data_IF_757176825511
#
_entry.id   IF_757176825511
#
_cell.length_a   1.000
_cell.length_b   1.000
_cell.length_c   1.000
_cell.angle_alpha   90.00
_cell.angle_beta   90.00
_cell.angle_gamma   90.00
#
_symmetry.space_group_name_H-M   'P 1'
#
loop_
_entity.id
_entity.type
_entity.pdbx_description
1 polymer ?
#
# COMPACT_ATOMS: atom_id res chain seq x y z
N UNK A 1 30.02 -6.88 -13.48
CA UNK A 1 28.72 -7.99 -12.59
C UNK A 1 29.18 -9.45 -12.90
N UNK A 2 29.68 -9.96 -12.00
CA UNK A 2 29.30 -11.18 -11.80
C UNK A 2 27.86 -11.37 -12.07
N UNK A 3 27.93 -12.93 -13.01
CA UNK A 3 26.36 -13.19 -13.88
C UNK A 3 25.60 -13.72 -12.19
N UNK A 4 24.34 -12.44 -12.30
CA UNK A 4 23.12 -13.07 -11.78
C UNK A 4 22.47 -14.22 -12.26
N UNK A 5 22.47 -14.85 -10.86
CA UNK A 5 22.57 -16.16 -11.11
C UNK A 5 20.68 -16.95 -10.91
N UNK A 6 19.96 -16.75 -12.19
CA UNK A 6 18.97 -17.65 -12.07
C UNK A 6 18.55 -18.54 -11.32
N UNK A 7 18.30 -18.88 -10.55
CA UNK A 7 18.24 -20.31 -9.51
C UNK A 7 16.81 -21.10 -9.66
N UNK A 8 16.94 -22.30 -10.53
CA UNK A 8 16.32 -23.01 -10.70
C UNK A 8 15.77 -23.78 -9.65
N UNK A 9 14.58 -23.92 -8.76
CA UNK A 9 13.67 -24.55 -8.03
C UNK A 9 12.99 -25.47 -7.93
N UNK A 10 12.98 -26.51 -7.97
CA UNK A 10 12.45 -28.01 -7.55
C UNK A 10 12.33 -28.49 -6.64
N UNK A 11 10.68 -29.32 -6.57
CA UNK A 11 10.89 -30.21 -5.09
C UNK A 11 11.98 -30.99 -4.61
N UNK A 12 13.27 -31.54 -5.27
CA UNK A 12 13.98 -31.84 -4.36
C UNK A 12 15.38 -31.08 -3.78
N UNK A 13 15.31 -29.49 -4.39
CA UNK A 13 16.00 -28.52 -3.83
C UNK A 13 15.62 -27.16 -3.10
N UNK A 14 14.13 -27.65 -2.73
CA UNK A 14 12.92 -26.44 -2.62
C UNK A 14 13.74 -25.91 -1.02
N UNK A 15 13.92 -26.81 0.09
CA UNK A 15 14.79 -26.42 1.21
C UNK A 15 15.83 -25.55 1.23
N UNK A 16 17.06 -26.13 0.31
CA UNK A 16 18.06 -25.57 0.20
C UNK A 16 17.75 -24.16 -0.06
N UNK A 17 17.09 -24.11 -1.39
CA UNK A 17 16.85 -22.42 -1.92
C UNK A 17 16.02 -21.46 -0.75
N UNK A 18 15.08 -22.10 -0.65
CA UNK A 18 14.19 -21.02 0.55
C UNK A 18 14.70 -20.96 1.66
N UNK A 19 15.84 -21.63 2.13
CA UNK A 19 16.90 -21.13 3.20
C UNK A 19 18.20 -20.11 2.81
N UNK A 20 18.26 -20.34 1.13
CA UNK A 20 19.16 -19.19 0.86
C UNK A 20 18.47 -17.88 0.38
N UNK A 21 17.22 -17.98 0.69
CA UNK A 21 16.19 -17.14 -0.01
C UNK A 21 15.88 -16.20 1.48
N UNK A 22 15.64 -16.56 2.41
CA UNK A 22 15.31 -16.64 3.57
C UNK A 22 16.26 -15.38 4.63
N UNK A 23 17.83 -16.01 4.21
CA UNK A 23 19.06 -15.28 4.34
C UNK A 23 19.40 -13.94 3.70
N UNK A 24 18.92 -14.12 2.67
CA UNK A 24 19.26 -12.78 1.64
C UNK A 24 18.02 -11.87 1.66
N UNK A 25 16.89 -12.14 2.13
CA UNK A 25 15.96 -10.91 2.29
C UNK A 25 16.23 -10.32 3.67
N UNK A 26 17.45 -10.63 4.64
CA UNK A 26 18.00 -9.85 5.67
C UNK A 26 18.67 -8.99 5.17
N UNK A 27 18.72 -8.89 3.86
CA UNK A 27 19.88 -7.46 3.30
C UNK A 27 18.92 -7.02 2.21
N UNK A 28 18.12 -7.67 1.08
CA UNK A 28 17.52 -7.41 0.34
C UNK A 28 16.22 -7.95 0.20
N UNK A 29 15.38 -6.91 1.02
CA UNK A 29 13.88 -6.61 1.28
C UNK A 29 13.08 -6.13 0.32
N UNK A 30 13.50 -6.17 -1.57
CA UNK A 30 12.68 -5.78 -2.40
C UNK A 30 12.56 -6.93 -3.18
N UNK A 31 11.22 -7.38 -3.42
CA UNK A 31 10.69 -8.38 -4.29
C UNK A 31 10.31 -8.49 -6.04
N UNK A 32 11.09 -8.44 -6.60
CA UNK A 32 10.55 -8.45 -7.85
C UNK A 32 9.99 -9.76 -8.10
N UNK A 33 8.71 -9.85 -8.85
CA UNK A 33 8.04 -11.06 -9.15
C UNK A 33 7.30 -10.38 -10.51
N UNK A 34 7.20 -12.03 -11.02
CA UNK A 34 6.54 -12.39 -12.35
C UNK A 34 6.05 -13.29 -12.48
N UNK A 35 5.22 -14.09 -13.27
CA UNK A 35 4.50 -14.98 -12.83
C UNK A 35 4.04 -15.91 -14.18
N UNK A 36 4.26 -16.80 -14.86
CA UNK A 36 3.63 -17.84 -15.85
C UNK A 36 2.72 -18.86 -15.26
N UNK A 37 1.57 -18.91 -16.02
CA UNK A 37 0.13 -19.26 -15.80
C UNK A 37 -0.30 -19.92 -16.97
N UNK A 38 -1.53 -20.49 -17.09
CA UNK A 38 -1.97 -21.33 -18.52
C UNK A 38 -2.72 -20.42 -19.30
N UNK A 39 -2.34 -18.86 -18.96
CA UNK A 39 -3.51 -18.13 -20.18
C UNK A 39 -4.57 -17.78 -19.73
N UNK A 40 -5.71 -17.24 -20.29
CA UNK A 40 -7.05 -16.73 -20.21
C UNK A 40 -8.06 -17.55 -20.59
N UNK A 41 -8.95 -18.23 -19.67
CA UNK A 41 -9.92 -18.82 -20.02
C UNK A 41 -10.82 -18.09 -20.88
N UNK A 42 -11.33 -16.56 -19.92
CA UNK A 42 -12.20 -15.16 -20.40
C UNK A 42 -11.42 -13.93 -20.71
N UNK A 43 -11.12 -13.73 -22.12
CA UNK A 43 -10.43 -12.66 -22.34
C UNK A 43 -11.42 -11.65 -21.86
N UNK A 44 -10.79 -10.33 -21.59
CA UNK A 44 -10.96 -8.91 -21.10
C UNK A 44 -11.04 -8.06 -22.24
N UNK A 45 -11.72 -7.76 -22.83
CA UNK A 45 -11.58 -5.96 -23.38
C UNK A 45 -10.88 -5.14 -22.92
N UNK A 46 -9.66 -3.99 -23.37
CA UNK A 46 -8.78 -3.21 -22.77
C UNK A 46 -9.96 -1.86 -22.08
N UNK A 47 -11.00 -1.75 -23.05
CA UNK A 47 -11.90 -0.30 -22.47
C UNK A 47 -13.46 -1.22 -21.75
N UNK A 48 -13.05 -2.30 -21.22
CA UNK A 48 -13.91 -3.28 -19.64
C UNK A 48 -13.99 -2.30 -19.13
N UNK A 49 -15.13 -2.47 -18.18
CA UNK A 49 -15.45 -1.46 -16.73
C UNK A 49 -14.42 -2.15 -16.51
N UNK A 50 -14.28 -1.81 -14.93
CA UNK A 50 -12.87 -2.51 -13.93
C UNK A 50 -14.16 -3.41 -13.20
N UNK A 51 -15.10 -3.68 -12.84
CA UNK A 51 -16.12 -4.71 -12.64
C UNK A 51 -15.68 -5.84 -13.16
N UNK A 52 -16.00 -5.74 -14.51
CA UNK A 52 -16.13 -7.10 -15.62
C UNK A 52 -14.21 -7.26 -15.61
N UNK A 53 -13.56 -6.31 -15.36
CA UNK A 53 -12.04 -7.02 -15.46
C UNK A 53 -11.65 -7.77 -14.38
N UNK A 54 -11.98 -7.01 -13.34
CA UNK A 54 -11.56 -7.67 -11.67
C UNK A 54 -12.34 -9.20 -11.82
N UNK A 55 -14.10 -9.47 -12.56
CA UNK A 55 -14.62 -10.17 -12.46
C UNK A 55 -14.34 -11.38 -13.57
N UNK A 56 -13.51 -10.97 -14.56
CA UNK A 56 -12.78 -12.01 -15.29
C UNK A 56 -11.73 -12.24 -15.09
N UNK A 57 -10.93 -11.37 -14.16
CA UNK A 57 -9.74 -11.72 -13.69
C UNK A 57 -10.18 -12.97 -12.28
N UNK A 58 -10.85 -13.06 -11.57
CA UNK A 58 -11.03 -13.73 -10.65
C UNK A 58 -11.79 -15.37 -11.03
N UNK A 59 -12.44 -14.91 -12.63
CA UNK A 59 -13.00 -16.33 -12.90
C UNK A 59 -11.69 -17.23 -13.24
N UNK A 60 -10.37 -16.33 -13.96
CA UNK A 60 -9.66 -17.23 -14.74
C UNK A 60 -8.43 -17.45 -13.51
N UNK A 61 -8.23 -16.75 -12.43
CA UNK A 61 -7.28 -17.85 -11.34
C UNK A 61 -7.85 -18.54 -10.49
N UNK A 62 -9.22 -18.22 -10.31
CA UNK A 62 -10.12 -19.81 -9.83
C UNK A 62 -10.30 -20.93 -10.34
N UNK A 63 -9.92 -21.11 -12.09
CA UNK A 63 -10.11 -21.94 -11.99
C UNK A 63 -8.61 -22.47 -12.75
N UNK A 64 -7.80 -22.00 -13.20
CA UNK A 64 -6.52 -22.32 -13.46
C UNK A 64 -5.39 -22.27 -12.19
N UNK A 65 -4.31 -23.09 -12.64
CA UNK A 65 -3.27 -23.31 -11.36
C UNK A 65 -2.38 -22.71 -11.96
N UNK A 66 -1.36 -22.08 -11.28
CA UNK A 66 -0.06 -21.33 -11.60
C UNK A 66 1.47 -22.58 -11.82
N UNK A 67 1.78 -21.70 -12.50
CA UNK A 67 2.95 -22.79 -13.46
C UNK A 67 4.17 -22.59 -12.92
N UNK A 68 5.17 -21.28 -13.06
CA UNK A 68 6.01 -20.66 -12.19
C UNK A 68 5.90 -19.36 -11.14
N UNK A 69 6.26 -18.94 -10.66
CA UNK A 69 6.80 -18.09 -10.03
C UNK A 69 8.32 -17.91 -9.78
N UNK A 70 8.87 -16.28 -10.41
CA UNK A 70 9.67 -15.75 -10.36
C UNK A 70 10.09 -14.59 -9.24
N UNK A 71 10.85 -14.87 -8.70
CA UNK A 71 11.16 -14.11 -7.57
C UNK A 71 12.77 -13.33 -7.42
N UNK A 72 13.07 -12.05 -7.65
CA UNK A 72 14.56 -11.36 -7.90
C UNK A 72 14.38 -10.68 -6.38
N UNK A 73 15.53 -10.85 -5.86
CA UNK A 73 16.13 -9.83 -4.73
C UNK A 73 16.82 -9.07 -5.02
N UNK A 74 16.46 -7.41 -4.44
CA UNK A 74 17.71 -6.37 -4.60
C UNK A 74 16.96 -5.34 -3.09
N UNK A 75 18.05 -4.38 -3.37
CA UNK A 75 17.97 -3.89 -2.00
C UNK A 75 17.54 -2.00 -2.60
N UNK A 76 17.32 -1.31 -1.86
CA UNK A 76 16.96 -0.14 -2.14
C UNK A 76 17.64 1.06 -3.21
N UNK A 77 19.28 0.45 -3.22
CA UNK A 77 19.67 1.26 -4.22
C UNK A 77 19.94 0.47 -5.32
N UNK A 78 18.89 -0.83 -5.62
CA UNK A 78 18.93 -1.48 -6.75
C UNK A 78 20.74 -2.58 -6.97
N UNK A 79 21.12 -2.68 -6.34
CA UNK A 79 21.97 -3.92 -6.11
C UNK A 79 20.84 -5.55 -6.20
N UNK A 80 21.41 -6.28 -7.11
CA UNK A 80 20.57 -7.62 -7.22
C UNK A 80 21.48 -8.40 -6.39
N UNK A 81 20.76 -9.25 -5.70
CA UNK A 81 21.38 -10.39 -5.23
C UNK A 81 21.22 -11.74 -5.55
N UNK A 82 20.31 -12.31 -6.42
CA UNK A 82 20.11 -13.12 -6.73
C UNK A 82 18.28 -13.61 -7.39
N UNK A 83 17.94 -14.45 -8.28
CA UNK A 83 16.74 -14.70 -8.90
C UNK A 83 16.66 -15.85 -8.70
N UNK A 84 15.27 -16.63 -8.03
CA UNK A 84 14.41 -17.64 -8.37
C UNK A 84 13.65 -17.93 -9.05
N UNK A 85 13.34 -19.00 -9.36
CA UNK A 85 12.74 -19.48 -10.06
C UNK A 85 11.75 -20.64 -9.39
N UNK A 86 10.91 -20.80 -9.43
CA UNK A 86 9.91 -21.70 -8.30
C UNK A 86 8.83 -22.57 -9.50
N UNK A 87 9.20 -23.70 -9.88
CA UNK A 87 8.64 -24.70 -10.85
C UNK A 87 7.42 -25.36 -10.09
N UNK A 88 6.28 -25.44 -9.80
CA UNK A 88 5.02 -25.95 -9.71
C UNK A 88 3.92 -26.83 -10.36
N UNK A 89 4.19 -28.02 -9.61
CA UNK A 89 3.82 -29.28 -10.09
C UNK A 89 1.98 -29.54 -10.00
N UNK A 90 1.29 -28.81 -9.32
CA UNK A 90 0.02 -28.85 -9.20
C UNK A 90 -1.20 -28.46 -10.20
N UNK A 91 -0.68 -28.09 -11.67
CA UNK A 91 -1.08 -27.98 -13.24
C UNK A 91 -0.83 -28.81 -13.81
N UNK A 92 -1.95 -29.67 -14.15
CA UNK A 92 -2.32 -30.75 -15.02
C UNK A 92 -2.85 -30.60 -16.53
N UNK A 93 -1.78 -30.28 -17.31
CA UNK A 93 -2.46 -30.56 -18.70
C UNK A 93 -3.68 -31.23 -19.65
N UNK A 94 -3.60 -32.20 -19.22
CA UNK A 94 -4.59 -33.45 -19.40
C UNK A 94 -5.62 -33.39 -18.77
N UNK A 95 -5.51 -32.40 -17.58
CA UNK A 95 -7.09 -32.87 -16.95
C UNK A 95 -7.51 -31.35 -16.52
N UNK A 96 -6.70 -30.29 -16.88
CA UNK A 96 -7.39 -28.78 -16.21
C UNK A 96 -7.58 -28.15 -17.56
N UNK A 97 -8.29 -27.07 -17.49
CA UNK A 97 -8.81 -25.97 -18.13
C UNK A 97 -7.47 -24.85 -18.55
N UNK A 98 -7.16 -24.66 -19.52
CA UNK A 98 -6.02 -23.97 -20.07
C UNK A 98 -6.40 -23.27 -21.80
N UNK A 99 -5.41 -22.04 -21.69
CA UNK A 99 -5.63 -21.51 -22.57
C UNK A 99 -4.69 -22.53 -23.80
N UNK A 100 -5.03 -22.95 -25.17
CA UNK A 100 -4.65 -23.74 -25.77
C UNK A 100 -2.79 -22.94 -26.76
N UNK A 101 -3.21 -21.87 -26.75
CA UNK A 101 -2.25 -20.72 -27.38
C UNK A 101 -1.48 -20.28 -26.89
N UNK A 102 -2.05 -20.44 -25.41
CA UNK A 102 -0.69 -20.00 -24.45
C UNK A 102 -0.04 -21.08 -23.71
N UNK A 103 -0.19 -21.88 -24.31
CA UNK A 103 0.45 -23.42 -23.08
C UNK A 103 1.72 -23.82 -24.38
N UNK A 104 1.28 -23.28 -26.08
CA UNK A 104 2.10 -23.88 -27.05
C UNK A 104 3.10 -22.71 -27.19
N UNK A 105 2.89 -21.37 -26.49
CA UNK A 105 4.07 -20.56 -26.46
C UNK A 105 4.62 -21.08 -25.08
N UNK A 106 4.17 -21.11 -24.06
CA UNK A 106 5.23 -21.75 -22.98
C UNK A 106 5.89 -22.47 -23.45
N UNK A 107 5.42 -23.85 -24.15
CA UNK A 107 6.36 -24.82 -24.75
C UNK A 107 7.21 -24.21 -25.70
N UNK A 108 7.06 -23.18 -26.08
CA UNK A 108 7.96 -22.76 -27.37
C UNK A 108 8.89 -21.84 -26.47
N UNK A 109 9.16 -21.26 -25.61
CA UNK A 109 9.29 -20.52 -24.73
C UNK A 109 10.64 -21.21 -23.57
N UNK A 110 10.51 -22.90 -23.59
CA UNK A 110 11.15 -23.96 -23.00
C UNK A 110 10.15 -24.36 -21.97
N UNK A 111 9.22 -24.36 -21.45
CA UNK A 111 8.75 -24.92 -20.51
C UNK A 111 8.46 -26.26 -20.51
N UNK A 112 9.32 -27.13 -20.22
CA UNK A 112 8.89 -28.61 -19.52
C UNK A 112 8.06 -28.89 -19.23
N UNK A 113 6.38 -29.20 -19.31
CA UNK A 113 5.54 -29.98 -18.77
C UNK A 113 5.77 -30.88 -17.99
N UNK A 114 6.19 -31.74 -18.72
CA UNK A 114 6.35 -33.22 -17.88
C UNK A 114 7.56 -33.46 -17.04
N UNK A 115 8.23 -32.49 -16.75
CA UNK A 115 9.63 -32.23 -16.06
C UNK A 115 8.51 -31.49 -14.69
N UNK A 116 8.19 -30.51 -15.48
CA UNK A 116 7.15 -29.45 -14.12
C UNK A 116 6.38 -30.66 -13.41
N UNK A 117 5.52 -31.81 -13.97
CA UNK A 117 4.77 -32.28 -13.31
C UNK A 117 5.22 -33.92 -12.95
N UNK A 118 6.59 -33.77 -12.67
CA UNK A 118 7.41 -34.99 -12.09
C UNK A 118 8.23 -34.80 -10.90
N UNK A 119 9.06 -33.22 -11.03
CA UNK A 119 9.91 -33.29 -10.55
C UNK A 119 9.79 -31.32 -9.63
N UNK A 120 8.32 -31.34 -10.13
CA UNK A 120 7.93 -29.61 -9.67
C UNK A 120 7.82 -29.66 -7.59
N UNK A 121 7.27 -28.48 -7.33
CA UNK A 121 6.90 -28.28 -5.92
C UNK A 121 5.57 -28.60 -5.85
N UNK A 122 4.90 -29.17 -4.96
CA UNK A 122 3.68 -28.60 -4.34
C UNK A 122 3.69 -27.31 -3.77
N UNK A 123 2.66 -26.86 -4.59
CA UNK A 123 1.84 -25.37 -3.87
C UNK A 123 1.96 -25.22 -2.82
N UNK A 124 1.32 -26.62 -1.76
CA UNK A 124 0.94 -26.65 -0.67
C UNK A 124 1.90 -26.62 0.12
N UNK A 125 3.06 -26.99 0.21
CA UNK A 125 4.25 -27.39 0.41
C UNK A 125 5.30 -25.43 0.27
N UNK A 126 5.32 -25.14 -0.63
CA UNK A 126 5.68 -23.80 -0.91
C UNK A 126 5.09 -22.84 0.18
N UNK A 127 3.77 -23.02 0.04
CA UNK A 127 2.92 -22.16 0.78
C UNK A 127 3.42 -21.99 2.71
N UNK A 128 3.30 -23.09 3.05
CA UNK A 128 3.43 -23.13 4.19
C UNK A 128 4.93 -22.98 4.46
N UNK A 129 6.04 -23.45 4.00
CA UNK A 129 7.50 -22.58 4.34
C UNK A 129 7.61 -21.27 4.00
N UNK A 130 6.59 -20.80 3.18
CA UNK A 130 7.13 -19.22 2.11
C UNK A 130 6.60 -18.43 3.31
N UNK A 131 5.02 -18.61 3.70
CA UNK A 131 4.50 -18.13 5.15
C UNK A 131 5.28 -17.86 6.16
N UNK A 132 5.93 -19.17 6.23
CA UNK A 132 6.88 -19.03 7.61
C UNK A 132 8.32 -17.97 7.44
N UNK A 133 8.66 -17.56 6.33
CA UNK A 133 9.60 -16.70 6.08
C UNK A 133 8.98 -15.51 6.12
N UNK A 134 7.76 -15.05 5.26
CA UNK A 134 7.33 -13.97 5.50
C UNK A 134 6.94 -13.55 6.55
N UNK A 135 6.53 -14.42 7.75
CA UNK A 135 6.07 -13.63 9.05
C UNK A 135 7.50 -13.25 9.81
N UNK A 136 8.90 -13.36 9.27
CA UNK A 136 9.98 -13.38 10.38
C UNK A 136 10.95 -12.06 10.03
N UNK A 137 10.10 -11.77 8.42
CA UNK A 137 11.16 -10.80 7.54
C UNK A 137 9.76 -9.46 7.42
N UNK A 138 10.28 -8.19 8.30
CA UNK A 138 9.12 -6.84 7.98
C UNK A 138 9.73 -5.97 7.15
N UNK A 139 8.77 -5.03 6.48
CA UNK A 139 9.26 -3.90 5.42
C UNK A 139 9.65 -4.56 4.39
N UNK A 140 8.97 -5.91 3.93
CA UNK A 140 9.34 -6.14 2.20
C UNK A 140 8.38 -5.14 1.13
N UNK A 141 9.25 -4.97 0.22
CA UNK A 141 8.42 -4.43 -1.14
C UNK A 141 8.38 -5.13 -2.19
N UNK A 142 7.16 -5.45 -2.65
CA UNK A 142 6.68 -6.02 -4.13
C UNK A 142 6.94 -5.20 -4.96
N UNK A 143 7.36 -5.49 -6.05
CA UNK A 143 7.67 -4.60 -7.58
C UNK A 143 7.06 -6.00 -8.29
N UNK A 144 6.29 -5.32 -9.28
CA UNK A 144 5.56 -5.57 -10.30
C UNK A 144 5.83 -5.27 -11.61
N UNK A 145 5.54 -5.77 -12.92
CA UNK A 145 5.12 -5.63 -14.36
C UNK A 145 3.87 -5.43 -14.49
N UNK A 146 2.65 -4.26 -14.27
CA UNK A 146 1.31 -4.69 -14.99
C UNK A 146 1.11 -5.72 -14.06
N UNK A 147 1.57 -6.10 -12.26
CA UNK A 147 1.57 -7.38 -12.05
C UNK A 147 -0.21 -7.62 -11.27
N UNK A 148 -1.26 -7.27 -11.74
CA UNK A 148 -2.31 -7.58 -11.07
C UNK A 148 -2.80 -9.11 -10.95
N UNK A 149 -2.48 -9.81 -11.94
CA UNK A 149 -2.35 -10.81 -11.89
C UNK A 149 -1.29 -11.32 -11.10
N UNK A 150 -0.42 -11.55 -11.95
CA UNK A 150 0.83 -12.27 -10.67
C UNK A 150 0.83 -12.29 -8.94
N UNK A 151 0.26 -11.05 -8.39
CA UNK A 151 -0.18 -10.73 -7.41
C UNK A 151 -1.64 -11.41 -6.96
N UNK A 152 -2.57 -11.51 -7.62
CA UNK A 152 -3.41 -11.89 -7.67
C UNK A 152 -3.46 -13.75 -7.38
N UNK A 153 -2.31 -14.14 -8.58
CA UNK A 153 -2.05 -15.47 -8.32
C UNK A 153 -1.03 -15.94 -7.21
N UNK A 154 -0.14 -15.16 -6.56
CA UNK A 154 0.40 -15.21 -5.37
C UNK A 154 -0.64 -14.90 -4.12
N UNK A 155 -1.57 -14.16 -4.27
CA UNK A 155 -2.99 -14.54 -3.58
C UNK A 155 -3.34 -14.98 -2.90
N UNK A 156 -4.01 -15.97 -4.29
CA UNK A 156 -4.65 -17.13 -4.48
C UNK A 156 -3.81 -18.20 -3.82
N UNK A 157 -2.72 -18.64 -3.76
CA UNK A 157 -1.26 -19.45 -3.38
C UNK A 157 -1.34 -18.99 -1.57
N UNK A 158 -1.19 -18.04 -1.25
CA UNK A 158 -0.51 -17.79 0.18
C UNK A 158 -2.02 -17.75 0.77
N UNK A 159 -3.18 -17.36 -0.01
CA UNK A 159 -4.61 -17.35 1.26
C UNK A 159 -5.10 -18.84 1.00
N UNK A 160 -5.13 -19.52 0.09
CA UNK A 160 -5.21 -20.55 -0.03
C UNK A 160 -7.20 -20.96 0.06
N UNK A 161 -7.58 -19.57 -0.63
CA UNK A 161 -8.65 -19.36 -1.15
C UNK A 161 -9.12 -19.07 -2.86
N UNK A 162 -10.51 -18.86 -2.83
CA UNK A 162 -10.74 -18.23 -3.82
C UNK A 162 -10.81 -16.83 -3.80
N UNK A 163 -10.23 -16.04 -4.58
CA UNK A 163 -10.06 -14.66 -4.79
C UNK A 163 -11.64 -14.18 -3.86
N UNK A 164 -11.27 -12.94 -3.34
CA UNK A 164 -12.63 -11.86 -2.88
C UNK A 164 -13.39 -11.32 -4.24
N UNK A 165 -14.59 -11.10 -3.80
CA UNK A 165 -15.88 -11.09 -4.94
C UNK A 165 -15.71 -9.58 -5.58
N UNK A 166 -15.15 -8.66 -4.43
CA UNK A 166 -14.91 -7.07 -4.92
C UNK A 166 -13.43 -7.21 -5.03
N UNK A 167 -13.36 -6.14 -6.20
CA UNK A 167 -12.15 -5.51 -5.90
C UNK A 167 -11.14 -4.48 -4.77
N UNK A 168 -12.62 -4.58 -3.89
CA UNK A 168 -12.23 -3.67 -2.75
C UNK A 168 -11.61 -4.72 -2.01
N UNK A 169 -12.37 -5.75 -1.80
CA UNK A 169 -11.94 -7.02 -0.38
C UNK A 169 -10.50 -7.59 -1.05
N UNK A 170 -10.70 -7.92 -2.40
CA UNK A 170 -8.93 -8.09 -2.82
C UNK A 170 -7.67 -7.19 -2.06
N UNK A 171 -8.38 -5.90 -2.38
CA UNK A 171 -6.99 -4.95 -2.01
C UNK A 171 -6.59 -5.09 -0.13
N UNK A 172 -8.00 -5.32 -0.04
CA UNK A 172 -7.90 -5.61 1.35
C UNK A 172 -7.20 -7.04 2.10
N UNK A 173 -7.66 -7.69 1.62
CA UNK A 173 -6.73 -9.29 1.93
C UNK A 173 -5.60 -9.64 1.49
N UNK A 174 -4.85 -8.53 -0.28
CA UNK A 174 -3.91 -8.58 -0.36
C UNK A 174 -2.86 -7.69 0.89
N UNK A 175 -3.50 -6.51 1.39
CA UNK A 175 -2.95 -5.96 2.45
C UNK A 175 -2.35 -6.55 3.22
N UNK A 176 -2.88 -8.15 3.56
CA UNK A 176 -2.40 -8.95 4.69
C UNK A 176 -1.19 -9.21 4.13
N UNK A 177 -0.58 -9.65 3.20
CA UNK A 177 0.92 -9.95 2.80
C UNK A 177 1.70 -9.03 2.30
N UNK A 178 1.09 -7.78 1.21
CA UNK A 178 1.95 -7.37 0.86
C UNK A 178 2.10 -6.26 1.58
N UNK A 179 3.17 -5.91 2.00
CA UNK A 179 3.35 -4.53 3.02
C UNK A 179 3.82 -2.62 1.81
N UNK A 180 4.19 -3.24 0.79
CA UNK A 180 4.13 -1.92 -0.11
C UNK A 180 4.26 -2.76 -1.09
N UNK A 181 4.15 -2.05 -1.76
CA UNK A 181 3.57 -2.76 -3.96
C UNK A 181 4.08 -1.59 -4.49
N UNK A 182 4.59 -1.85 -5.61
CA UNK A 182 5.42 -1.43 -6.42
C UNK A 182 4.65 -1.59 -8.03
N UNK A 183 3.59 -0.80 -8.82
CA UNK A 183 3.58 -1.24 -10.15
C UNK A 183 4.36 -0.32 -11.34
N UNK A 184 5.79 -1.01 -11.65
CA UNK A 184 6.15 -0.30 -12.53
C UNK A 184 5.42 0.21 -13.86
N UNK A 185 4.46 -0.25 -14.31
CA UNK A 185 3.89 -0.14 -15.50
C UNK A 185 2.68 1.01 -14.84
N UNK A 186 2.07 1.20 -13.89
CA UNK A 186 1.50 2.37 -13.67
C UNK A 186 2.40 3.77 -12.59
N UNK A 187 3.57 3.33 -12.28
CA UNK A 187 4.86 4.40 -12.47
C UNK A 187 4.86 5.17 -13.60
N UNK A 188 5.58 4.29 -14.93
CA UNK A 188 5.31 4.69 -16.14
C UNK A 188 4.59 5.35 -16.79
N UNK A 189 3.10 5.60 -16.42
CA UNK A 189 2.06 6.66 -16.60
C UNK A 189 2.55 8.05 -16.20
N UNK A 190 3.63 8.71 -15.14
CA UNK A 190 3.49 9.58 -14.97
C UNK A 190 5.47 10.04 -15.03
N UNK A 191 5.87 9.05 -16.17
CA UNK A 191 7.12 9.46 -16.42
C UNK A 191 7.17 10.05 -17.84
N UNK A 192 7.84 11.07 -18.15
CA UNK A 192 7.82 11.37 -19.47
C UNK A 192 8.87 10.63 -20.39
N UNK A 193 8.33 10.70 -21.96
CA UNK A 193 8.81 10.23 -22.60
C UNK A 193 8.54 8.11 -22.45
N UNK A 194 7.70 7.79 -21.46
CA UNK A 194 7.59 6.85 -21.33
C UNK A 194 6.13 6.45 -22.10
N UNK A 195 5.53 7.15 -22.92
CA UNK A 195 3.62 6.74 -23.60
C UNK A 195 3.24 6.36 -22.73
N UNK A 196 3.01 7.16 -21.84
CA UNK A 196 1.46 6.91 -20.45
C UNK A 196 1.73 5.99 -20.20
N UNK A 197 2.70 4.89 -20.41
CA UNK A 197 2.39 3.26 -19.61
C UNK A 197 2.22 2.44 -20.60
N UNK A 198 1.94 2.94 -21.55
CA UNK A 198 1.24 2.20 -22.95
C UNK A 198 2.38 1.67 -23.64
N UNK A 199 3.26 0.48 -22.77
CA UNK A 199 4.21 -0.05 -23.70
C UNK A 199 4.50 -1.53 -22.58
N UNK A 200 5.42 -2.39 -23.54
CA UNK A 200 5.61 -3.59 -22.82
C UNK A 200 7.04 -3.79 -21.94
N UNK A 201 7.41 -4.35 -21.01
CA UNK A 201 8.28 -4.45 -19.89
C UNK A 201 9.70 -4.53 -21.01
N UNK A 202 10.16 -5.18 -22.28
CA UNK A 202 10.99 -5.61 -22.94
C UNK A 202 11.13 -4.03 -23.77
N UNK A 203 10.24 -3.51 -24.27
CA UNK A 203 10.42 -1.80 -24.42
C UNK A 203 10.99 -0.99 -23.86
N UNK A 204 10.28 -1.10 -22.45
CA UNK A 204 10.85 -0.25 -21.32
C UNK A 204 12.24 -0.40 -20.52
N UNK A 205 12.85 -1.79 -20.93
CA UNK A 205 13.86 -2.06 -20.59
C UNK A 205 15.11 -1.52 -21.82
N UNK A 206 14.27 -1.39 -23.14
CA UNK A 206 15.41 -0.81 -24.32
C UNK A 206 15.33 0.83 -24.19
N UNK A 207 14.35 1.41 -23.68
CA UNK A 207 14.43 2.46 -23.39
C UNK A 207 15.56 3.25 -22.09
N UNK A 208 15.37 2.48 -21.29
CA UNK A 208 15.82 2.40 -19.87
C UNK A 208 17.58 1.76 -20.38
N UNK A 209 17.76 1.66 -21.66
CA UNK A 209 19.50 1.06 -21.46
C UNK A 209 19.34 0.18 -20.70
N UNK A 210 18.29 -0.77 -20.16
CA UNK A 210 18.58 -2.35 -19.49
C UNK A 210 18.97 -3.65 -20.45
N UNK A 211 20.25 -4.51 -20.12
CA UNK A 211 20.09 -5.48 -20.74
C UNK A 211 19.13 -6.19 -20.25
N UNK A 212 18.69 -7.22 -20.55
CA UNK A 212 18.20 -8.73 -20.40
C UNK A 212 19.02 -9.73 -20.44
N UNK A 213 18.95 -10.50 -19.05
CA UNK A 213 19.67 -11.36 -18.15
C UNK A 213 19.05 -12.60 -18.57
N UNK A 214 18.62 -13.82 -19.42
CA UNK A 214 18.02 -15.02 -19.35
C UNK A 214 17.17 -14.81 -20.49
N UNK A 215 16.26 -15.98 -21.31
CA UNK A 215 15.44 -15.39 -22.18
C UNK A 215 14.45 -15.08 -21.60
N UNK A 216 13.40 -14.35 -22.24
CA UNK A 216 12.49 -13.72 -22.36
C UNK A 216 10.91 -15.12 -22.26
N UNK A 217 9.95 -14.25 -21.56
CA UNK A 217 8.56 -15.55 -20.83
C UNK A 217 9.24 -16.52 -20.15
N UNK A 218 9.67 -16.28 -19.01
CA UNK A 218 10.20 -17.15 -17.88
C UNK A 218 10.04 -16.44 -16.86
N UNK A 219 9.60 -16.93 -15.58
CA UNK A 219 8.95 -15.46 -15.06
C UNK A 219 10.56 -15.43 -14.01
N UNK A 220 11.64 -16.46 -13.67
CA UNK A 220 12.55 -16.06 -13.43
C UNK A 220 13.13 -15.03 -13.97
N UNK A 221 13.56 -15.04 -15.01
CA UNK A 221 14.44 -13.58 -15.93
C UNK A 221 13.36 -12.43 -16.37
N UNK A 222 12.29 -12.14 -16.01
CA UNK A 222 10.89 -11.58 -16.29
C UNK A 222 11.53 -10.81 -15.13
N UNK A 223 11.15 -11.15 -13.57
CA UNK A 223 11.29 -11.05 -12.49
C UNK A 223 12.65 -10.21 -12.69
N UNK A 224 13.56 -10.57 -12.95
CA UNK A 224 14.81 -10.05 -12.86
C UNK A 224 15.01 -8.99 -13.81
N UNK A 225 14.57 -8.80 -14.79
CA UNK A 225 14.45 -7.47 -15.78
C UNK A 225 13.33 -6.60 -15.21
N UNK A 226 12.76 -6.94 -14.28
CA UNK A 226 11.53 -6.04 -13.51
C UNK A 226 12.77 -5.57 -12.73
N UNK A 227 13.31 -6.17 -12.03
CA UNK A 227 13.88 -5.84 -10.68
C UNK A 227 14.95 -4.07 -11.76
N UNK A 228 15.47 -5.10 -12.62
CA UNK A 228 16.74 -3.97 -13.20
C UNK A 228 15.86 -2.80 -13.80
N UNK A 229 14.80 -2.70 -13.98
CA UNK A 229 14.31 -2.07 -15.01
C UNK A 229 13.60 -0.60 -13.51
N UNK A 230 13.54 -1.57 -12.40
CA UNK A 230 12.62 -0.65 -11.45
C UNK A 230 13.97 0.00 -10.78
N UNK A 231 14.59 -0.13 -10.72
CA UNK A 231 16.17 0.12 -10.14
C UNK A 231 16.43 1.27 -10.71
N UNK A 232 16.53 1.21 -12.59
CA UNK A 232 17.35 1.99 -13.80
C UNK A 232 15.73 3.48 -13.92
N UNK A 233 14.18 3.04 -13.50
CA UNK A 233 13.64 4.10 -13.77
C UNK A 233 13.09 4.91 -12.31
N UNK A 234 13.84 4.63 -10.90
CA UNK A 234 14.06 5.22 -10.27
C UNK A 234 15.17 6.22 -10.08
N UNK A 235 15.91 5.50 -10.38
CA UNK A 235 17.69 6.90 -10.57
C UNK A 235 17.04 7.71 -11.49
N UNK A 236 16.66 7.22 -13.05
CA UNK A 236 16.36 8.40 -13.93
C UNK A 236 15.11 9.07 -13.42
N UNK A 237 14.25 8.66 -13.26
CA UNK A 237 13.16 9.58 -13.14
C UNK A 237 13.17 10.15 -11.61
N UNK A 238 13.82 9.89 -10.79
CA UNK A 238 14.03 10.50 -9.45
C UNK A 238 12.54 9.97 -8.54
N UNK A 239 12.01 8.92 -9.03
CA UNK A 239 11.25 8.43 -8.10
C UNK A 239 10.82 8.48 -6.62
N UNK A 240 9.89 8.69 -6.44
CA UNK A 240 9.35 9.05 -4.47
C UNK A 240 8.61 7.89 -4.30
N UNK A 241 8.75 6.92 -3.74
CA UNK A 241 8.47 5.34 -3.64
C UNK A 241 6.85 5.91 -2.99
N UNK A 242 6.74 6.73 -1.93
CA UNK A 242 6.12 7.09 -1.17
C UNK A 242 4.34 7.25 -2.35
N UNK A 243 5.06 7.71 -3.27
CA UNK A 243 3.76 8.62 -4.36
C UNK A 243 3.29 6.95 -5.14
N UNK A 244 3.43 6.00 -4.96
CA UNK A 244 3.36 5.18 -5.60
C UNK A 244 2.88 4.09 -4.82
N UNK A 245 3.24 3.53 -3.80
CA UNK A 245 3.35 2.58 -2.72
C UNK A 245 1.36 2.21 -3.16
N UNK A 246 1.31 0.82 -2.56
CA UNK A 246 0.12 0.24 -3.43
C UNK A 246 -0.67 0.39 -4.71
N UNK A 247 -0.40 1.28 -5.71
CA UNK A 247 -0.94 1.42 -7.15
C UNK A 247 -0.82 0.53 -7.50
N UNK A 248 -1.65 -0.36 -8.51
CA UNK A 248 -1.76 -1.53 -9.81
C UNK A 248 -2.49 -0.85 -10.44
N UNK A 249 -1.82 -1.09 -12.24
CA UNK A 249 -1.86 -0.26 -13.09
C UNK A 249 -3.11 -0.96 -13.89
N UNK A 250 -4.07 -1.83 -13.48
CA UNK A 250 -5.03 -2.37 -14.17
C UNK A 250 -6.60 -2.31 -12.69
N UNK A 251 -6.53 -1.79 -11.89
CA UNK A 251 -7.35 -1.49 -10.96
C UNK A 251 -7.04 -0.14 -10.03
N UNK A 252 -8.37 0.79 -9.41
CA UNK A 252 -8.17 1.89 -8.82
C UNK A 252 -8.06 1.62 -7.44
N UNK A 253 -8.79 1.01 -6.55
CA UNK A 253 -8.20 0.82 -5.35
C UNK A 253 -6.77 0.61 -4.94
N UNK A 254 -6.38 1.01 -4.07
CA UNK A 254 -4.55 0.28 -3.63
C UNK A 254 -4.65 -0.26 -2.67
N UNK A 255 -3.10 -0.99 -2.55
CA UNK A 255 -3.07 -1.68 -1.19
C UNK A 255 -2.53 -1.00 -0.50
N UNK A 256 -3.29 -1.05 0.61
CA UNK A 256 -3.06 -0.46 1.80
C UNK A 256 -3.12 -1.08 2.89
N UNK A 257 -1.22 -1.37 3.34
CA UNK A 257 -1.03 -2.71 4.43
C UNK A 257 -1.72 -2.02 5.69
N UNK A 258 -2.59 -2.03 6.85
CA UNK A 258 -2.94 -2.27 7.49
C UNK A 258 -2.17 -2.35 9.05
N UNK A 259 -0.92 -3.05 8.77
CA UNK A 259 0.06 -2.92 9.69
C UNK A 259 0.64 -1.56 9.75
N UNK A 260 0.96 -0.85 10.83
CA UNK A 260 1.64 0.55 11.25
C UNK A 260 2.75 0.26 10.84
N UNK A 261 3.65 1.06 9.89
CA UNK A 261 4.50 1.29 9.46
C UNK A 261 5.65 1.39 10.84
N UNK A 262 5.83 0.54 11.13
CA UNK A 262 6.84 0.72 13.05
C UNK A 262 7.88 1.46 12.37
N UNK A 263 7.94 2.82 12.23
CA UNK A 263 9.65 3.54 11.65
C UNK A 263 10.26 3.25 13.22
N UNK A 264 11.12 2.37 13.51
CA UNK A 264 11.88 2.21 14.46
C UNK A 264 13.36 3.08 13.97
N UNK A 265 12.99 4.54 14.59
CA UNK A 265 14.10 5.45 14.31
C UNK A 265 16.22 4.58 14.51
N UNK A 266 16.29 4.50 13.26
CA UNK A 266 18.01 4.12 13.38
C UNK A 266 18.35 5.39 13.73
N UNK A 267 18.72 5.56 15.16
CA UNK A 267 19.62 5.65 15.40
C UNK A 267 21.27 5.25 14.73
N UNK A 268 21.56 5.68 13.81
CA UNK A 268 23.51 5.43 13.17
C UNK A 268 24.23 5.28 14.69
N UNK A 269 24.33 3.99 15.35
CA UNK A 269 24.86 3.95 16.43
C UNK A 269 26.88 4.21 15.41
N UNK A 270 27.62 4.74 16.25
CA UNK A 270 28.96 4.75 15.45
C UNK A 270 29.28 2.95 15.74
N UNK A 271 30.11 2.30 15.27
CA UNK A 271 30.66 1.29 16.04
C UNK A 271 31.88 1.37 16.10
N UNK A 272 32.06 1.39 17.99
CA UNK A 272 32.88 0.89 18.91
C UNK A 272 32.82 -0.17 19.26
N UNK A 273 34.40 -0.54 18.99
CA UNK A 273 34.69 -1.87 19.41
C UNK A 273 34.52 -2.48 21.15
N UNK A 274 33.88 -2.84 21.64
CA UNK A 274 34.29 -3.18 23.09
C UNK A 274 34.89 -4.77 23.40
N UNK A 275 35.62 -4.97 24.46
CA UNK A 275 36.50 -5.76 24.51
C UNK A 275 36.16 -6.89 25.14
N UNK A 276 36.76 -7.97 25.39
CA UNK A 276 36.38 -10.11 25.75
C UNK A 276 35.67 -9.87 26.99
N UNK A 277 34.76 -10.92 27.63
CA UNK A 277 33.72 -11.15 28.43
C UNK A 277 34.60 -11.98 29.66
N UNK A 278 33.57 -11.52 30.61
CA UNK A 278 33.74 -12.19 32.44
C UNK A 278 33.01 -12.10 32.89
N UNK A 279 32.68 -13.07 33.85
CA UNK A 279 31.60 -14.13 33.96
C UNK A 279 30.20 -14.31 34.60
N UNK A 280 29.82 -14.92 34.08
CA UNK A 280 27.96 -15.55 34.55
C UNK A 280 27.93 -15.78 35.95
N UNK A 281 26.44 -14.39 35.88
CA UNK A 281 25.46 -15.22 36.85
C UNK A 281 23.99 -15.19 37.06
N UNK A 282 23.81 -16.03 37.30
CA UNK A 282 22.52 -16.93 37.42
C UNK A 282 21.27 -16.49 37.16
N UNK A 283 20.14 -16.61 36.16
CA UNK A 283 18.93 -16.89 36.42
C UNK A 283 17.97 -16.11 37.31
N UNK A 284 16.91 -15.25 37.10
CA UNK A 284 15.58 -15.57 38.02
C UNK A 284 14.64 -15.08 37.11
N UNK A 285 13.38 -15.74 36.75
CA UNK A 285 12.41 -15.76 36.34
C UNK A 285 11.40 -14.31 36.88
N UNK A 286 10.70 -13.46 35.31
CA UNK A 286 9.80 -13.08 35.47
C UNK A 286 10.24 -11.69 34.76
N UNK A 287 8.76 -11.45 33.87
CA UNK A 287 8.57 -10.40 33.12
C UNK A 287 8.59 -9.66 33.04
N UNK A 288 8.95 -8.19 32.71
CA UNK A 288 8.92 -6.52 32.87
C UNK A 288 7.95 -6.46 32.34
N UNK A 289 6.53 -5.99 32.71
CA UNK A 289 5.84 -4.91 33.01
C UNK A 289 6.33 -3.59 31.39
N UNK A 290 5.17 -3.36 30.95
CA UNK A 290 5.80 -2.16 29.96
C UNK A 290 6.14 -0.78 31.05
N UNK A 291 7.10 0.00 31.16
CA UNK A 291 7.27 1.00 31.79
C UNK A 291 5.98 1.79 31.90
N UNK A 292 4.99 1.86 32.85
CA UNK A 292 4.20 2.95 33.47
C UNK A 292 4.85 4.27 32.91
N UNK A 293 4.39 5.24 31.67
CA UNK A 293 5.08 6.09 31.40
C UNK A 293 4.50 7.37 32.80
N UNK A 294 5.75 7.83 33.14
CA UNK A 294 5.16 9.19 34.41
C UNK A 294 5.09 10.38 33.98
N UNK A 295 3.80 10.92 34.41
CA UNK A 295 4.05 12.53 33.87
C UNK A 295 5.04 13.75 33.74
N UNK A 296 5.92 13.05 34.62
CA UNK A 296 7.15 13.88 34.79
C UNK A 296 7.94 13.99 33.66
N UNK A 297 7.56 12.66 32.27
CA UNK A 297 8.17 13.02 30.88
C UNK A 297 8.01 13.18 30.19
N UNK A 298 6.41 14.10 30.05
CA UNK A 298 5.64 14.75 29.20
C UNK A 298 6.16 15.93 29.22
N UNK A 299 7.09 16.68 28.02
CA UNK A 299 7.45 17.64 27.70
C UNK A 299 6.97 18.70 26.85
N UNK A 300 5.82 18.03 25.98
CA UNK A 300 4.76 19.01 25.29
C UNK A 300 2.95 18.34 25.52
N UNK A 301 2.51 19.34 26.10
CA UNK A 301 1.28 18.52 25.78
C UNK A 301 0.20 19.51 24.92
N UNK A 302 -0.30 18.73 23.81
CA UNK A 302 -0.82 19.06 22.89
C UNK A 302 -2.56 18.72 22.95
N UNK A 303 -3.05 19.49 22.09
CA UNK A 303 -4.75 19.26 22.20
C UNK A 303 -5.09 18.90 20.82
N UNK A 304 -5.55 17.80 20.18
CA UNK A 304 -6.10 17.72 18.85
C UNK A 304 -7.62 17.32 19.01
N UNK A 305 -8.28 18.65 18.20
CA UNK A 305 -9.77 18.84 17.99
C UNK A 305 -9.95 18.50 16.43
N UNK A 306 -11.13 17.88 16.30
CA UNK A 306 -11.45 17.80 14.49
C UNK A 306 -12.67 18.68 14.22
N UNK A 307 -12.46 19.68 13.74
CA UNK A 307 -13.82 20.25 13.97
C UNK A 307 -14.61 20.15 12.75
N UNK A 308 -15.78 19.81 12.81
CA UNK A 308 -16.67 19.22 11.98
C UNK A 308 -17.70 20.58 12.33
N UNK A 309 -17.66 21.50 12.84
CA UNK A 309 -18.76 22.41 13.12
C UNK A 309 -19.25 23.00 12.16
N UNK A 310 -20.45 22.89 11.89
CA UNK A 310 -21.45 23.21 10.48
C UNK A 310 -22.27 24.32 11.61
N UNK A 311 -22.00 25.47 11.15
CA UNK A 311 -23.02 26.89 11.56
C UNK A 311 -24.36 26.00 11.10
N UNK A 312 -24.39 25.42 10.13
CA UNK A 312 -25.81 25.05 9.68
C UNK A 312 -26.40 23.72 10.04
N UNK A 313 -26.12 23.11 11.24
CA UNK A 313 -26.30 21.66 11.46
C UNK A 313 -25.99 20.82 10.86
N UNK A 314 -25.68 19.15 10.96
CA UNK A 314 -25.39 18.57 10.34
C UNK A 314 -25.65 17.98 9.46
N UNK A 315 -24.85 18.36 8.01
CA UNK A 315 -24.96 17.88 6.40
C UNK A 315 -25.99 16.96 6.29
N UNK A 316 -26.26 16.96 5.79
CA UNK A 316 -28.27 16.12 5.48
C UNK A 316 -27.50 14.25 5.08
N UNK A 317 -26.39 13.37 5.08
CA UNK A 317 -26.11 13.01 5.07
C UNK A 317 -25.67 12.43 6.64
N UNK A 318 -24.99 12.83 7.53
CA UNK A 318 -24.57 12.80 8.83
C UNK A 318 -26.10 13.05 9.27
N UNK A 319 -26.54 13.82 9.50
CA UNK A 319 -28.26 13.82 9.67
C UNK A 319 -28.39 12.45 9.66
N UNK A 320 -29.03 12.29 8.57
CA UNK A 320 -29.56 10.58 8.07
C UNK A 320 -28.85 9.92 9.42
N UNK A 321 -27.48 9.64 9.34
CA UNK A 321 -26.43 8.79 9.84
C UNK A 321 -27.06 9.04 11.45
N UNK A 322 -27.29 10.04 12.10
CA UNK A 322 -27.88 10.65 13.49
C UNK A 322 -29.39 10.61 13.39
N UNK A 323 -29.89 10.65 12.73
CA UNK A 323 -31.57 10.00 12.83
C UNK A 323 -31.75 8.89 12.45
N UNK A 324 -30.57 8.15 12.07
CA UNK A 324 -30.85 6.26 12.46
C UNK A 324 -30.04 5.57 13.51
N UNK A 325 -29.23 6.68 14.16
CA UNK A 325 -28.51 6.41 15.12
C UNK A 325 -29.16 6.64 16.71
N UNK A 326 -30.48 6.34 16.78
CA UNK A 326 -31.39 6.16 18.16
C UNK A 326 -31.03 7.28 19.03
N UNK A 327 -30.85 8.45 18.42
CA UNK A 327 -29.90 9.83 19.49
C UNK A 327 -31.49 9.99 20.50
N UNK A 328 -31.20 10.66 21.33
CA UNK A 328 -32.73 11.08 22.52
C UNK A 328 -33.15 12.58 21.19
N UNK A 329 -34.64 12.29 21.21
CA UNK A 329 -35.46 13.51 21.14
C UNK A 329 -35.44 14.69 21.46
N UNK A 330 -35.44 15.71 20.34
CA UNK A 330 -35.29 17.15 21.26
C UNK A 330 -36.04 17.28 22.48
N UNK A 331 -34.99 18.00 23.51
CA UNK A 331 -35.41 18.20 24.92
C UNK A 331 -35.64 17.15 26.01
N UNK A 332 -35.28 15.75 25.98
CA UNK A 332 -34.26 15.28 26.99
C UNK A 332 -33.22 15.26 27.65
N UNK A 333 -32.15 16.24 27.37
CA UNK A 333 -31.48 16.99 27.85
C UNK A 333 -32.07 17.31 29.24
N UNK A 334 -31.03 17.55 30.28
CA UNK A 334 -31.76 18.43 31.31
C UNK A 334 -31.64 20.32 31.31
N UNK A 335 -30.89 20.54 30.21
CA UNK A 335 -31.04 21.55 30.17
C UNK A 335 -31.18 22.50 28.62
N UNK A 336 -32.68 21.38 27.78
CA UNK A 336 -33.13 21.67 26.43
C UNK A 336 -32.18 21.67 25.47
N UNK A 337 -30.93 21.44 25.32
CA UNK A 337 -29.82 21.43 24.61
C UNK A 337 -29.94 20.43 23.37
N UNK A 338 -29.62 19.93 22.23
CA UNK A 338 -29.68 19.40 21.23
C UNK A 338 -28.47 19.06 20.64
N UNK A 339 -28.04 17.87 20.02
CA UNK A 339 -26.99 17.91 19.11
C UNK A 339 -26.52 18.90 17.82
N UNK A 340 -27.50 19.95 17.76
CA UNK A 340 -26.91 20.48 16.47
C UNK A 340 -26.01 21.32 16.62
N UNK A 341 -25.35 21.38 17.69
CA UNK A 341 -23.83 22.09 18.15
C UNK A 341 -23.49 21.69 19.37
N UNK A 342 -21.89 21.00 18.84
CA UNK A 342 -21.64 20.09 19.57
C UNK A 342 -20.06 20.98 20.39
N UNK A 343 -19.29 21.59 19.81
CA UNK A 343 -18.28 22.01 20.45
C UNK A 343 -17.76 23.44 19.53
N UNK A 344 -18.34 24.43 20.54
CA UNK A 344 -18.71 25.84 19.65
C UNK A 344 -17.61 26.54 19.74
N UNK A 345 -16.44 26.01 19.09
CA UNK A 345 -15.34 26.65 19.16
C UNK A 345 -15.11 28.23 17.80
N UNK A 346 -15.68 27.70 17.00
CA UNK A 346 -15.79 28.67 15.95
C UNK A 346 -16.31 30.15 16.61
N UNK A 347 -16.91 30.00 17.80
CA UNK A 347 -17.69 31.54 18.49
C UNK A 347 -16.63 31.32 19.40
N UNK A 348 -16.56 30.81 20.20
CA UNK A 348 -15.30 30.63 21.87
C UNK A 348 -13.76 30.57 21.65
N UNK A 349 -13.41 30.46 20.36
CA UNK A 349 -12.22 29.63 20.32
C UNK A 349 -10.93 30.90 21.35
N UNK A 350 -11.10 31.79 21.43
CA UNK A 350 -10.58 33.07 21.86
C UNK A 350 -10.46 32.37 23.80
N UNK A 351 -11.79 32.42 23.74
CA UNK A 351 -11.87 31.34 25.26
C UNK A 351 -11.15 30.34 25.91
N UNK A 352 -11.33 29.78 24.83
CA UNK A 352 -10.80 28.21 24.85
C UNK A 352 -9.23 28.25 24.58
N UNK A 353 -8.62 29.12 23.55
CA UNK A 353 -7.50 29.27 23.77
C UNK A 353 -6.89 29.78 25.30
N UNK A 354 -7.47 31.03 25.90
CA UNK A 354 -7.23 30.85 27.22
C UNK A 354 -7.70 29.96 28.38
N UNK A 355 -8.31 29.10 28.37
CA UNK A 355 -8.40 27.91 28.86
C UNK A 355 -7.31 26.80 28.48
N UNK A 356 -6.81 26.50 27.61
CA UNK A 356 -5.67 25.91 26.69
C UNK A 356 -4.08 25.97 27.72
N UNK A 357 -4.28 27.76 27.78
CA UNK A 357 -2.81 28.41 28.58
C UNK A 357 -3.24 28.38 29.49
N UNK A 358 -4.24 27.90 30.68
CA UNK A 358 -4.19 28.19 31.64
C UNK A 358 -4.44 26.93 32.00
N UNK A 359 -4.25 25.50 31.66
CA UNK A 359 -3.93 24.46 31.55
C UNK A 359 -2.47 23.67 30.91
N UNK A 360 -1.65 24.83 30.44
CA UNK A 360 -0.14 24.65 30.49
C UNK A 360 -0.25 24.15 29.15
N UNK A 361 -1.02 24.05 28.17
CA UNK A 361 -0.36 23.83 26.81
C UNK A 361 0.31 23.99 25.90
N UNK A 362 1.18 23.51 25.25
CA UNK A 362 2.52 24.04 24.61
C UNK A 362 2.16 24.51 22.83
N UNK A 363 1.08 22.93 22.72
CA UNK A 363 0.64 23.25 20.93
C UNK A 363 -0.80 22.71 20.79
N UNK A 364 -1.24 23.03 19.76
CA UNK A 364 -2.40 23.06 19.66
C UNK A 364 -2.95 22.88 17.95
N UNK A 365 -3.40 21.26 17.58
CA UNK A 365 -3.78 21.00 16.91
C UNK A 365 -5.12 21.04 16.82
N UNK A 366 -5.36 21.24 14.90
CA UNK A 366 -6.84 21.53 14.60
C UNK A 366 -6.89 21.23 12.92
N UNK A 367 -8.02 21.21 12.60
CA UNK A 367 -8.14 20.96 10.70
C UNK A 367 -8.35 22.39 10.67
N UNK A 368 -8.45 22.46 9.01
CA UNK A 368 -9.32 23.64 7.87
C UNK A 368 -10.41 22.78 7.54
N UNK A 369 -11.63 23.52 7.58
CA UNK A 369 -12.69 23.65 7.24
C UNK A 369 -13.02 23.73 5.91
N UNK A 370 -12.70 23.35 4.24
CA UNK A 370 -12.06 23.88 3.46
C UNK A 370 -14.10 24.14 3.08
N UNK A 371 -14.90 23.52 3.63
CA UNK A 371 -16.37 23.93 3.14
C UNK A 371 -16.87 25.64 3.25
N UNK A 372 -15.98 25.81 4.54
CA UNK A 372 -15.97 27.21 4.85
C UNK A 372 -15.59 28.29 4.36
N UNK A 373 -14.31 28.22 3.71
CA UNK A 373 -13.22 28.95 2.96
C UNK A 373 -13.70 28.91 1.13
N UNK A 374 -14.18 27.87 0.99
CA UNK A 374 -14.67 27.46 -0.45
C UNK A 374 -15.67 26.73 -0.71
N UNK A 375 -17.19 27.69 -0.33
CA UNK A 375 -18.33 26.91 0.20
C UNK A 375 -19.35 26.59 -1.57
N UNK A 376 -18.56 27.18 -2.21
CA UNK A 376 -19.52 27.01 -3.64
C UNK A 376 -18.34 26.36 -4.93
N UNK A 377 -17.09 26.31 -4.50
CA UNK A 377 -16.15 25.41 -5.63
C UNK A 377 -16.21 23.95 -6.08
N UNK A 378 -16.73 23.91 -7.39
CA UNK A 378 -17.05 23.05 -8.30
C UNK A 378 -15.97 22.58 -9.16
N UNK A 379 -14.97 23.03 -8.74
CA UNK A 379 -13.71 22.91 -10.50
C UNK A 379 -12.96 22.11 -9.34
N UNK A 380 -11.74 21.72 -9.74
CA UNK A 380 -10.64 20.95 -8.99
C UNK A 380 -9.51 21.82 -9.40
N UNK A 381 -9.77 22.84 -10.69
CA UNK A 381 -8.83 23.96 -10.90
C UNK A 381 -8.79 24.88 -9.54
N UNK A 382 -9.70 25.13 -8.53
CA UNK A 382 -9.60 25.83 -7.84
C UNK A 382 -10.42 27.10 -8.30
N UNK A 383 -11.00 27.35 -9.01
CA UNK A 383 -11.98 28.28 -9.85
C UNK A 383 -13.64 28.39 -9.12
N UNK A 384 -13.39 28.62 -7.40
CA UNK A 384 -14.39 29.09 -6.86
C UNK A 384 -14.06 30.50 -6.10
N UNK A 385 -15.32 31.80 -5.96
CA UNK A 385 -14.88 32.34 -4.61
C UNK A 385 -14.42 31.91 -3.61
N UNK A 386 -13.66 32.55 -3.12
CA UNK A 386 -13.01 32.38 -1.18
C UNK A 386 -13.89 33.12 -1.04
N UNK A 387 -14.23 32.18 0.59
CA UNK A 387 -15.30 33.22 1.38
C UNK A 387 -14.11 33.63 2.62
N UNK A 388 -14.18 35.13 2.09
CA UNK A 388 -13.00 35.74 3.15
C UNK A 388 -13.46 35.75 4.20
N UNK A 389 -14.68 35.52 4.80
CA UNK A 389 -14.63 35.11 6.24
C UNK A 389 -14.33 33.93 6.58
N UNK A 390 -13.87 32.85 6.52
CA UNK A 390 -13.52 31.88 6.70
C UNK A 390 -12.19 31.88 6.74
N UNK A 391 -11.48 32.67 6.19
CA UNK A 391 -10.18 32.46 5.66
C UNK A 391 -9.71 33.69 6.76
N UNK A 392 -11.02 34.85 7.60
CA UNK A 392 -9.98 35.78 8.51
C UNK A 392 -10.55 34.66 9.55
N UNK A 393 -11.12 34.58 9.55
CA UNK A 393 -11.73 32.98 11.35
C UNK A 393 -10.04 32.16 11.42
N UNK A 394 -9.49 32.06 10.52
CA UNK A 394 -8.33 31.15 10.74
C UNK A 394 -7.14 31.73 11.06
N UNK A 395 -7.28 33.02 10.17
CA UNK A 395 -6.03 33.36 10.75
C UNK A 395 -6.53 34.50 12.09
N UNK A 396 -7.40 34.44 12.37
CA UNK A 396 -7.56 35.33 13.53
C UNK A 396 -7.27 33.82 14.83
N UNK A 397 -7.73 32.96 14.65
CA UNK A 397 -7.10 31.60 15.40
C UNK A 397 -6.05 31.84 15.42
N UNK A 398 -4.95 31.49 14.52
CA UNK A 398 -3.59 30.90 14.28
C UNK A 398 -2.97 32.46 15.43
N UNK A 399 -3.59 33.48 14.72
CA UNK A 399 -3.23 34.79 15.46
C UNK A 399 -3.36 34.77 17.07
N UNK A 400 -4.16 34.19 17.45
CA UNK A 400 -4.78 34.21 18.65
C UNK A 400 -3.83 33.35 20.04
N UNK A 401 -3.23 32.19 18.86
CA UNK A 401 -2.83 31.35 19.45
C UNK A 401 -1.48 31.35 19.93
N UNK A 402 -0.87 32.19 18.87
CA UNK A 402 0.75 32.60 18.86
C UNK A 402 0.94 33.71 19.84
N UNK A 403 -0.04 34.37 19.98
CA UNK A 403 -0.20 35.67 21.27
C UNK A 403 -0.06 35.41 22.56
N UNK A 404 -0.64 33.56 22.52
CA UNK A 404 -0.74 32.85 23.78
C UNK A 404 0.44 32.17 24.28
N UNK A 405 1.61 32.21 22.77
CA UNK A 405 2.99 31.20 23.03
C UNK A 405 2.67 29.83 22.25
N UNK A 406 1.24 29.34 22.30
CA UNK A 406 0.91 28.17 21.64
C UNK A 406 1.39 27.62 20.44
N UNK A 407 1.72 26.59 20.18
CA UNK A 407 2.09 26.49 18.34
C UNK A 407 1.05 25.88 17.85
N UNK A 408 0.52 26.61 16.68
CA UNK A 408 -0.44 25.76 15.78
C UNK A 408 0.17 24.77 14.96
N UNK A 409 -0.45 23.86 14.88
CA UNK A 409 -0.34 22.62 14.21
C UNK A 409 -1.59 22.61 12.96
N UNK A 410 -1.84 23.06 11.82
CA UNK A 410 -2.88 23.01 10.82
C UNK A 410 -2.67 21.45 10.36
N UNK A 411 -3.55 20.89 10.05
CA UNK A 411 -4.16 19.87 9.44
C UNK A 411 -4.81 20.16 8.13
N UNK A 412 -3.74 20.44 7.29
CA UNK A 412 -4.61 20.82 5.95
C UNK A 412 -5.64 20.02 5.28
N UNK A 413 -5.92 18.65 5.81
CA UNK A 413 -7.08 17.98 5.46
C UNK A 413 -7.41 17.04 6.86
N UNK A 414 -9.06 17.51 6.84
CA UNK A 414 -9.08 16.14 7.88
C UNK A 414 -10.99 15.56 7.71
N UNK A 415 -10.77 14.70 6.44
CA UNK A 415 -12.06 14.32 5.74
C UNK A 415 -13.08 15.76 5.70
N UNK A 416 -12.92 16.60 5.42
CA UNK A 416 -13.76 17.81 4.96
C UNK A 416 -13.18 18.20 3.85
N UNK A 417 -14.73 18.63 2.60
CA UNK A 417 -14.28 19.06 1.20
C UNK A 417 -15.13 20.09 0.97
N UNK A 418 -15.19 20.68 0.31
CA UNK A 418 -16.11 22.22 -0.13
C UNK A 418 -17.54 21.47 -0.79
N UNK A 419 -18.66 21.49 0.24
CA UNK A 419 -19.94 21.24 0.14
C UNK A 419 -20.26 21.22 -1.52
N UNK A 420 -20.00 21.57 -2.13
CA UNK A 420 -20.37 21.92 -3.78
C UNK A 420 -19.96 20.69 -4.45
N UNK A 421 -18.43 20.27 -4.13
CA UNK A 421 -17.79 19.42 -4.38
C UNK A 421 -18.51 17.72 -4.32
N UNK A 422 -18.99 17.76 -2.74
CA UNK A 422 -19.62 16.46 -2.73
C UNK A 422 -21.13 16.83 -3.02
N UNK A 423 -21.90 17.45 -2.97
CA UNK A 423 -23.21 17.57 -3.60
C UNK A 423 -23.62 17.19 -5.20
N UNK A 424 -22.25 17.97 -6.17
CA UNK A 424 -22.37 17.74 -7.70
C UNK A 424 -21.31 17.07 -7.50
N UNK A 425 -20.36 16.02 -7.16
CA UNK A 425 -19.49 14.87 -7.99
C UNK A 425 -19.42 13.77 -7.05
N UNK A 426 -20.10 13.76 -5.96
CA UNK A 426 -19.92 12.85 -5.15
C UNK A 426 -18.39 12.65 -4.31
N UNK A 427 -18.09 14.05 -4.27
CA UNK A 427 -16.57 14.12 -3.25
C UNK A 427 -15.75 13.49 -4.08
N UNK A 428 -14.98 12.55 -3.50
CA UNK A 428 -13.72 12.56 -3.56
C UNK A 428 -13.69 10.63 -4.64
N UNK A 429 -14.86 10.39 -4.60
CA UNK A 429 -15.41 9.49 -5.62
C UNK A 429 -15.35 9.98 -7.13
N UNK A 430 -15.46 11.34 -7.50
CA UNK A 430 -15.33 11.99 -8.78
C UNK A 430 -13.46 11.72 -8.75
N UNK A 431 -13.31 10.98 -10.04
CA UNK A 431 -12.45 10.54 -10.90
C UNK A 431 -11.29 11.76 -11.26
N UNK A 432 -12.06 12.60 -11.29
CA UNK A 432 -10.86 14.28 -11.77
C UNK A 432 -10.33 15.17 -10.12
N UNK A 433 -11.15 14.67 -8.91
CA UNK A 433 -10.67 15.00 -7.41
C UNK A 433 -9.51 14.62 -7.13
N UNK A 434 -9.64 13.32 -7.71
CA UNK A 434 -8.44 12.23 -7.41
C UNK A 434 -7.55 12.19 -8.81
#
# INVERSE_FOLDING_TARGET
MDSVKIRQVWGVNLDHELFLFDQTLRHHNLLSVDTEFPGFLRNTPRDAPETLRYSDLKFNIDNTELIQLGITLSDDYGNISSTWEFNFCDFDIDNEACNETSIDFLKKSGLDFERIRKDGIFMSVFRHKFLEILSVHANLKWVTFHGLYDLAYVLKLLSNNSLPLTVFDFVKEAAVYFTAVFDIKFIARFCKGLMGGELGLNRLACILTVDRCGEAHNAGSDSLLTACVFAKLKNVYRIEESNFDGFLYSVSPKIQSMRPKIVVPHYCQPLIPCPPPFPQMMVCYGRPAHPRHHFQMIRYLALDEADRMLDMGFEPQIRETVDQMDMPPPGKLTDFSNADVAVDQYHFFAEDIQLMKDMGMDAYRFSIAWSQIFPMCLFVDGSGEINQAGVDHYNNLIDALLAKGIEPYVTLYHWDLPQALVDKNNGWLYWQIM
#
